data_IF_542794271439
#
_entry.id   IF_542794271439
#
_cell.length_a   1.000
_cell.length_b   1.000
_cell.length_c   1.000
_cell.angle_alpha   90.00
_cell.angle_beta   90.00
_cell.angle_gamma   90.00
#
_symmetry.space_group_name_H-M   'P 1'
#
loop_
_entity.id
_entity.type
_entity.pdbx_description
1 polymer ?
#
# COMPACT_ATOMS: atom_id res chain seq x y z
N UNK A 1 -24.89 7.95 -31.96
CA UNK A 1 -26.01 8.05 -31.39
C UNK A 1 -26.26 8.21 -30.31
N UNK A 2 -26.49 8.90 -29.22
CA UNK A 2 -26.67 9.29 -28.11
C UNK A 2 -27.87 8.43 -27.44
N UNK A 3 -28.33 8.31 -25.98
CA UNK A 3 -29.26 7.45 -25.70
C UNK A 3 -30.29 7.59 -26.27
N UNK A 4 -31.04 8.75 -26.08
CA UNK A 4 -32.56 9.84 -25.99
C UNK A 4 -32.90 9.62 -27.76
N UNK A 5 -31.83 9.88 -28.26
CA UNK A 5 -31.70 9.69 -29.96
C UNK A 5 -32.11 8.22 -30.38
N UNK A 6 -31.37 7.34 -29.57
CA UNK A 6 -31.44 5.54 -29.98
C UNK A 6 -32.87 4.85 -29.43
N UNK A 7 -33.05 6.19 -28.32
CA UNK A 7 -34.85 5.72 -28.18
C UNK A 7 -35.72 6.40 -29.00
N UNK A 8 -35.57 7.56 -29.12
CA UNK A 8 -36.71 8.37 -30.44
C UNK A 8 -37.15 7.36 -31.59
N UNK A 9 -35.26 7.20 -32.31
CA UNK A 9 -35.48 5.96 -33.28
C UNK A 9 -35.79 5.11 -33.13
N UNK A 10 -36.24 4.23 -32.28
CA UNK A 10 -36.52 2.70 -31.57
C UNK A 10 -38.20 2.74 -31.72
N UNK A 11 -38.52 4.00 -30.89
CA UNK A 11 -39.93 4.41 -30.74
C UNK A 11 -40.74 4.52 -32.31
N UNK A 12 -39.93 5.17 -33.22
CA UNK A 12 -40.38 5.72 -34.50
C UNK A 12 -40.07 4.15 -35.20
N UNK A 13 -39.60 3.55 -35.17
CA UNK A 13 -39.36 1.26 -35.83
C UNK A 13 -39.88 1.17 -35.56
N UNK A 14 -40.90 1.11 -34.09
CA UNK A 14 -41.89 -0.02 -33.55
C UNK A 14 -43.14 -0.10 -33.69
N UNK A 15 -43.43 0.89 -34.56
CA UNK A 15 -44.99 0.75 -34.75
C UNK A 15 -44.94 0.34 -36.36
N UNK A 16 -44.16 0.32 -37.12
CA UNK A 16 -43.87 -0.01 -38.22
C UNK A 16 -43.29 -1.76 -37.97
N UNK A 17 -42.26 -2.03 -37.23
CA UNK A 17 -42.28 -3.25 -36.74
C UNK A 17 -43.08 -4.21 -36.42
N UNK A 18 -44.20 -4.22 -35.37
CA UNK A 18 -45.07 -3.92 -35.17
C UNK A 18 -46.21 -4.92 -36.97
N UNK A 19 -46.41 -3.98 -38.08
CA UNK A 19 -47.21 -4.10 -38.28
C UNK A 19 -46.57 -4.92 -40.01
N UNK A 20 -45.54 -4.90 -39.68
CA UNK A 20 -44.48 -5.69 -40.95
C UNK A 20 -44.29 -7.36 -40.66
N UNK A 21 -44.23 -7.68 -42.33
CA UNK A 21 -44.11 -9.21 -42.35
C UNK A 21 -42.49 -9.95 -41.63
N UNK A 22 -42.40 -11.07 -41.72
CA UNK A 22 -41.60 -11.45 -40.89
C UNK A 22 -39.94 -11.01 -41.90
N UNK A 23 -39.82 -10.83 -43.20
CA UNK A 23 -38.85 -10.78 -43.75
C UNK A 23 -38.87 -8.95 -43.63
N UNK A 24 -39.71 -7.96 -43.60
CA UNK A 24 -39.57 -6.86 -43.34
C UNK A 24 -39.06 -6.18 -42.04
N UNK A 25 -39.98 -7.07 -40.72
CA UNK A 25 -38.73 -7.44 -39.36
C UNK A 25 -37.38 -7.69 -39.56
N UNK A 26 -37.16 -8.43 -40.08
CA UNK A 26 -35.51 -8.72 -40.41
C UNK A 26 -34.78 -7.62 -40.98
N UNK A 27 -35.54 -6.68 -41.71
CA UNK A 27 -35.25 -5.64 -42.64
C UNK A 27 -34.89 -4.11 -41.40
N UNK A 28 -35.75 -4.14 -40.89
CA UNK A 28 -36.24 -3.01 -39.55
C UNK A 28 -35.20 -3.34 -38.91
N UNK A 29 -34.94 -4.41 -38.52
CA UNK A 29 -33.76 -4.73 -37.04
C UNK A 29 -32.60 -4.90 -37.65
N UNK A 30 -31.61 -5.08 -39.07
CA UNK A 30 -30.72 -5.05 -39.84
C UNK A 30 -30.42 -3.18 -40.02
N UNK A 31 -31.16 -2.23 -40.14
CA UNK A 31 -31.59 -0.92 -39.90
C UNK A 31 -31.14 -0.53 -38.70
N UNK A 32 -31.50 -0.81 -37.83
CA UNK A 32 -31.47 -0.83 -36.69
C UNK A 32 -30.16 -1.05 -35.98
N UNK A 33 -29.76 -2.22 -35.93
CA UNK A 33 -28.38 -2.24 -35.93
C UNK A 33 -27.64 -1.77 -36.24
N UNK A 34 -27.51 -1.01 -37.53
CA UNK A 34 -26.56 -0.73 -38.17
C UNK A 34 -26.18 0.57 -37.76
N UNK A 35 -27.43 1.38 -37.46
CA UNK A 35 -27.75 3.04 -37.16
C UNK A 35 -27.28 2.55 -35.46
N UNK A 36 -27.72 1.51 -34.93
CA UNK A 36 -27.36 2.17 -33.48
C UNK A 36 -25.92 1.59 -32.84
N UNK A 37 -25.61 0.38 -33.89
CA UNK A 37 -24.13 -0.63 -33.18
C UNK A 37 -24.56 -1.53 -32.26
N UNK A 38 -25.99 -2.07 -32.06
CA UNK A 38 -26.38 -2.86 -31.03
C UNK A 38 -26.83 -4.36 -31.49
N UNK A 39 -26.03 -5.07 -30.61
CA UNK A 39 -26.22 -6.66 -30.92
C UNK A 39 -27.94 -6.98 -31.41
N UNK A 40 -27.78 -7.77 -32.17
CA UNK A 40 -28.99 -8.22 -33.34
C UNK A 40 -30.46 -8.64 -32.06
N UNK A 41 -29.55 -9.87 -30.94
CA UNK A 41 -30.31 -10.41 -30.08
C UNK A 41 -30.84 -9.31 -28.66
N UNK A 42 -30.34 -8.12 -28.98
CA UNK A 42 -30.42 -7.23 -28.08
C UNK A 42 -31.24 -6.39 -28.87
N UNK A 43 -31.36 -6.19 -29.62
CA UNK A 43 -32.40 -5.29 -30.62
C UNK A 43 -34.35 -6.10 -30.53
N UNK A 44 -34.22 -7.33 -31.00
CA UNK A 44 -34.92 -8.02 -30.81
C UNK A 44 -35.59 -8.17 -29.30
N UNK A 45 -34.99 -8.33 -28.17
CA UNK A 45 -35.42 -8.47 -27.15
C UNK A 45 -36.22 -6.67 -26.85
N UNK A 46 -35.60 -5.40 -27.10
CA UNK A 46 -36.16 -4.36 -26.97
C UNK A 46 -37.27 -4.17 -27.43
N UNK A 47 -37.34 -4.51 -29.05
CA UNK A 47 -38.79 -4.39 -29.46
C UNK A 47 -39.54 -5.54 -29.43
N UNK A 48 -39.71 -6.50 -29.18
CA UNK A 48 -40.98 -7.26 -28.88
C UNK A 48 -41.30 -7.28 -27.24
N UNK A 49 -40.72 -6.86 -26.12
CA UNK A 49 -40.87 -6.72 -24.77
C UNK A 49 -40.98 -5.15 -24.65
N UNK A 50 -42.00 -5.14 -24.28
CA UNK A 50 -42.59 -3.49 -23.99
C UNK A 50 -41.93 -3.13 -22.98
N UNK A 51 -40.89 -3.36 -22.57
CA UNK A 51 -39.90 -2.87 -21.29
C UNK A 51 -40.32 -1.35 -21.37
N UNK A 52 -41.30 -1.15 -20.40
CA UNK A 52 -41.15 0.33 -19.81
C UNK A 52 -39.78 0.42 -19.58
N UNK A 53 -38.93 1.27 -20.13
CA UNK A 53 -37.81 2.11 -18.99
C UNK A 53 -37.90 2.36 -18.10
N UNK A 54 -38.22 2.11 -16.80
CA UNK A 54 -38.30 2.94 -15.93
C UNK A 54 -37.77 3.68 -15.84
N UNK A 55 -38.01 5.58 -15.61
CA UNK A 55 -37.47 6.98 -15.55
C UNK A 55 -36.44 6.38 -14.87
N UNK A 56 -34.99 7.03 -14.71
CA UNK A 56 -34.34 7.52 -13.28
C UNK A 56 -34.84 7.67 -11.91
N UNK A 57 -36.45 8.36 -12.47
CA UNK A 57 -36.72 9.56 -11.18
C UNK A 57 -37.64 8.29 -10.44
N UNK A 58 -38.00 6.87 -11.19
CA UNK A 58 -39.07 6.13 -10.37
C UNK A 58 -38.25 4.81 -9.91
N UNK A 59 -36.94 4.72 -9.92
CA UNK A 59 -36.21 3.87 -9.25
C UNK A 59 -36.29 4.33 -7.86
N UNK A 60 -37.05 3.64 -6.52
CA UNK A 60 -37.04 4.20 -5.42
C UNK A 60 -35.55 3.63 -5.02
N UNK A 61 -34.96 4.89 -4.28
CA UNK A 61 -33.56 5.14 -4.01
C UNK A 61 -33.49 4.11 -2.47
N UNK A 62 -32.95 3.49 -2.50
CA UNK A 62 -32.38 2.22 -1.72
C UNK A 62 -32.10 2.75 -0.24
N UNK A 63 -32.73 2.53 1.18
CA UNK A 63 -32.41 3.18 2.03
C UNK A 63 -30.83 3.22 2.53
N UNK A 64 -30.08 4.03 2.61
CA UNK A 64 -28.59 4.37 2.55
C UNK A 64 -28.13 3.73 4.32
N UNK A 65 -27.78 2.48 4.22
CA UNK A 65 -27.59 2.14 5.22
C UNK A 65 -25.89 2.43 6.16
N UNK A 66 -25.32 3.20 5.37
CA UNK A 66 -23.85 3.53 6.17
C UNK A 66 -24.38 5.01 5.57
N UNK A 67 -24.42 5.92 6.68
CA UNK A 67 -24.64 7.48 6.98
C UNK A 67 -23.94 7.90 7.46
N UNK A 68 -24.10 9.55 7.24
CA UNK A 68 -22.88 10.48 7.78
C UNK A 68 -22.19 9.55 8.97
N UNK A 69 -22.88 9.86 9.86
CA UNK A 69 -22.10 9.47 11.13
C UNK A 69 -21.01 7.95 10.97
N UNK A 70 -21.30 6.91 10.34
CA UNK A 70 -20.81 5.77 10.06
C UNK A 70 -19.36 6.41 8.70
N UNK A 71 -19.85 6.94 8.57
CA UNK A 71 -18.92 7.43 7.57
C UNK A 71 -17.58 8.62 7.83
N UNK A 72 -18.03 9.40 8.98
CA UNK A 72 -17.24 9.91 9.89
C UNK A 72 -16.48 9.08 10.56
N UNK A 73 -16.62 8.20 11.44
CA UNK A 73 -15.70 7.24 12.24
C UNK A 73 -15.24 6.15 11.26
N UNK A 74 -15.43 6.08 10.03
CA UNK A 74 -14.55 5.06 8.90
C UNK A 74 -13.58 5.87 8.46
N UNK A 75 -13.39 7.29 8.29
CA UNK A 75 -12.56 8.14 7.73
C UNK A 75 -11.68 8.69 8.98
N UNK A 76 -12.36 8.57 10.36
CA UNK A 76 -11.01 8.58 11.45
C UNK A 76 -10.40 7.29 11.66
N UNK A 77 -10.76 6.14 11.76
CA UNK A 77 -10.42 5.36 11.47
C UNK A 77 -9.27 5.09 10.41
N UNK A 78 -9.60 5.40 9.14
CA UNK A 78 -8.94 5.26 8.04
C UNK A 78 -7.97 6.17 8.23
N UNK A 79 -7.73 7.40 9.23
CA UNK A 79 -6.51 8.02 9.43
C UNK A 79 -5.74 7.40 10.14
N UNK A 80 -6.11 7.31 11.66
CA UNK A 80 -5.34 6.45 12.15
C UNK A 80 -4.39 5.38 12.29
N UNK A 81 -5.33 4.69 10.65
CA UNK A 81 -4.11 3.19 9.87
C UNK A 81 -3.44 3.99 8.70
N UNK A 82 -2.93 4.69 8.57
CA UNK A 82 -2.57 5.73 7.30
C UNK A 82 -3.17 5.39 6.42
N UNK A 83 -4.45 5.37 6.09
CA UNK A 83 -4.89 5.61 4.67
C UNK A 83 -5.33 4.10 3.83
N UNK A 84 -5.23 3.07 4.43
CA UNK A 84 -4.64 1.73 4.02
C UNK A 84 -6.00 1.74 2.84
N UNK A 85 -6.32 0.89 1.72
CA UNK A 85 -7.00 0.49 1.08
C UNK A 85 -8.17 -0.21 1.76
N UNK A 86 -9.33 -0.61 0.80
CA UNK A 86 -10.73 -1.09 1.05
C UNK A 86 -10.53 -2.66 1.97
N UNK A 87 -9.67 -3.32 1.26
CA UNK A 87 -9.37 -4.80 1.77
C UNK A 87 -8.32 -4.99 2.91
N UNK A 88 -7.75 -3.86 3.09
CA UNK A 88 -6.91 -3.89 4.44
C UNK A 88 -7.73 -3.17 5.73
N UNK A 89 -8.42 -2.24 4.97
CA UNK A 89 -9.17 -1.90 6.25
C UNK A 89 -10.70 -2.70 7.07
N UNK A 90 -10.99 -3.26 5.46
CA UNK A 90 -11.94 -4.37 6.18
C UNK A 90 -11.52 -5.22 6.97
N UNK A 91 -10.36 -5.68 7.76
CA UNK A 91 -9.56 -6.44 8.50
C UNK A 91 -9.38 -5.68 9.39
N UNK A 92 -8.94 -4.22 9.60
CA UNK A 92 -8.64 -3.16 10.82
C UNK A 92 -10.44 -3.67 11.25
N UNK A 93 -11.08 -3.06 10.38
CA UNK A 93 -12.45 -2.58 11.09
C UNK A 93 -12.99 -4.17 12.07
N UNK A 94 -13.09 -5.58 11.38
CA UNK A 94 -13.17 -6.49 12.04
C UNK A 94 -12.56 -6.43 13.22
N UNK A 95 -11.21 -6.07 13.65
CA UNK A 95 -10.21 -6.86 14.50
C UNK A 95 -10.01 -5.32 15.76
N UNK A 96 -10.09 -4.28 15.33
CA UNK A 96 -9.58 -3.04 15.93
C UNK A 96 -10.78 -2.07 16.44
N UNK A 97 -11.66 -1.93 15.81
CA UNK A 97 -13.06 -0.90 16.36
C UNK A 97 -13.22 -1.06 18.03
N UNK A 98 -13.37 -2.31 18.38
CA UNK A 98 -13.41 -2.41 20.01
C UNK A 98 -12.11 -1.87 20.58
N UNK A 99 -10.79 -2.10 20.09
CA UNK A 99 -10.00 -1.65 20.82
C UNK A 99 -9.56 0.32 20.88
N UNK A 100 -10.20 0.45 19.82
CA UNK A 100 -10.08 2.04 19.72
C UNK A 100 -10.98 2.53 20.19
N UNK A 101 -12.48 1.82 20.54
CA UNK A 101 -13.04 2.29 21.35
C UNK A 101 -12.79 1.90 22.84
N UNK A 102 -12.09 0.98 23.44
CA UNK A 102 -11.56 0.66 24.94
C UNK A 102 -10.64 1.95 25.26
N UNK A 103 -9.69 2.67 24.06
CA UNK A 103 -9.00 3.23 24.44
C UNK A 103 -8.92 4.64 24.15
N UNK A 104 -10.52 4.93 23.87
CA UNK A 104 -11.19 6.08 24.05
C UNK A 104 -10.93 7.16 22.34
N UNK A 105 -10.25 6.55 21.12
CA UNK A 105 -9.83 6.69 20.39
C UNK A 105 -10.76 7.60 19.25
N UNK A 106 -11.88 6.72 19.09
CA UNK A 106 -12.62 6.69 18.84
C UNK A 106 -14.29 6.80 19.37
N UNK A 107 -15.07 8.00 19.28
CA UNK A 107 -16.48 7.82 20.20
C UNK A 107 -17.66 7.05 18.95
N UNK A 108 -18.01 6.21 19.46
CA UNK A 108 -19.41 5.63 18.27
C UNK A 108 -20.04 4.70 19.37
N UNK A 109 -21.62 4.57 19.00
CA UNK A 109 -22.36 4.08 19.22
C UNK A 109 -21.97 1.82 19.06
N UNK A 110 -23.00 1.55 19.79
CA UNK A 110 -22.84 0.14 19.29
C UNK A 110 -23.34 -0.42 17.73
N UNK A 111 -24.15 0.74 17.60
CA UNK A 111 -25.00 0.60 16.48
C UNK A 111 -24.15 0.90 15.21
N UNK A 112 -23.36 2.18 15.47
CA UNK A 112 -22.27 2.17 14.46
C UNK A 112 -20.99 1.50 14.23
N UNK A 113 -20.45 0.68 15.47
CA UNK A 113 -19.48 -0.10 15.65
C UNK A 113 -19.93 -1.63 14.35
N UNK A 114 -21.08 -1.84 14.92
CA UNK A 114 -21.46 -3.18 14.25
C UNK A 114 -21.82 -3.01 12.74
N UNK A 115 -21.71 -1.65 12.31
CA UNK A 115 -21.89 -0.77 10.81
C UNK A 115 -21.06 -1.44 10.19
N UNK A 116 -19.69 -0.81 11.02
CA UNK A 116 -18.27 -0.66 10.67
C UNK A 116 -18.10 -2.24 10.35
N UNK A 117 -17.82 -3.03 10.95
CA UNK A 117 -17.18 -4.09 11.05
C UNK A 117 -18.01 -5.31 10.07
N UNK A 118 -19.50 -4.71 9.69
CA UNK A 118 -19.47 -5.50 8.62
C UNK A 118 -19.74 -4.72 7.10
N UNK A 119 -19.14 -3.85 7.36
CA UNK A 119 -18.93 -2.93 5.89
C UNK A 119 -17.46 -3.98 5.22
N UNK A 120 -18.06 -4.20 3.71
CA UNK A 120 -16.91 -4.90 2.89
C UNK A 120 -16.14 -3.89 2.21
N UNK A 121 -14.83 -4.34 2.14
CA UNK A 121 -13.78 -3.38 1.39
C UNK A 121 -14.62 -2.68 -0.51
N UNK A 122 -14.98 -2.98 -1.05
CA UNK A 122 -15.62 -2.45 -2.24
C UNK A 122 -16.54 -1.05 -1.31
N UNK A 123 -17.31 -1.63 -0.72
CA UNK A 123 -18.23 -0.32 0.00
C UNK A 123 -17.63 0.88 0.53
N UNK A 124 -15.95 0.17 1.23
CA UNK A 124 -15.49 1.03 2.03
C UNK A 124 -14.65 1.98 1.20
N UNK A 125 -14.14 1.12 -0.03
CA UNK A 125 -13.68 2.07 -1.45
C UNK A 125 -14.54 3.52 -1.30
N UNK A 126 -15.53 2.70 -1.87
CA UNK A 126 -16.77 3.22 -2.45
C UNK A 126 -17.09 4.99 -1.58
N UNK A 127 -17.26 4.76 -0.44
CA UNK A 127 -17.34 5.55 1.18
C UNK A 127 -16.12 6.64 1.22
N UNK A 128 -14.77 5.96 1.13
CA UNK A 128 -14.35 7.03 0.90
C UNK A 128 -13.36 7.25 -0.29
N UNK A 129 -14.04 7.46 -1.36
CA UNK A 129 -13.33 7.54 -2.77
C UNK A 129 -13.07 9.55 -3.07
N UNK A 130 -14.03 9.97 -2.24
CA UNK A 130 -14.11 11.68 -2.02
C UNK A 130 -13.31 11.89 -1.11
N UNK A 131 -12.72 11.19 -0.14
CA UNK A 131 -11.56 11.83 0.33
C UNK A 131 -10.40 11.72 -0.15
N UNK A 132 -10.15 10.00 -0.89
CA UNK A 132 -9.11 9.96 -1.68
C UNK A 132 -8.61 10.83 -2.53
N UNK A 133 -9.78 11.65 -3.63
CA UNK A 133 -10.05 12.47 -4.36
C UNK A 133 -9.56 13.71 -4.00
N UNK A 134 -9.87 14.34 -2.66
CA UNK A 134 -9.17 15.51 -1.66
C UNK A 134 -7.84 15.18 -1.93
N UNK A 135 -7.48 13.87 -1.44
CA UNK A 135 -5.99 13.92 -0.94
C UNK A 135 -5.05 13.90 -1.93
N UNK A 136 -5.51 13.39 -3.31
CA UNK A 136 -4.85 13.74 -4.79
C UNK A 136 -3.22 13.10 -4.80
N UNK A 137 -3.04 11.61 -3.83
CA UNK A 137 -1.39 11.24 -4.01
C UNK A 137 -1.32 10.39 -5.03
N UNK A 138 -0.02 10.95 -5.64
CA UNK A 138 0.92 10.34 -6.83
C UNK A 138 2.34 9.94 -6.82
N UNK A 139 2.73 8.93 -6.36
CA UNK A 139 4.48 8.72 -6.19
C UNK A 139 4.46 8.45 -7.66
N UNK A 140 5.76 8.96 -7.79
CA UNK A 140 6.83 8.04 -8.90
C UNK A 140 7.98 8.10 -8.36
N UNK A 141 8.87 6.96 -9.00
CA UNK A 141 10.28 6.57 -8.70
C UNK A 141 11.33 6.38 -9.74
N UNK A 142 12.39 6.28 -9.61
CA UNK A 142 13.26 5.47 -10.55
C UNK A 142 14.56 5.38 -10.02
N UNK A 143 15.24 3.98 -10.46
CA UNK A 143 16.38 3.35 -9.52
C UNK A 143 17.45 3.33 -10.84
N UNK A 144 18.98 3.36 -10.47
CA UNK A 144 19.95 3.28 -11.44
C UNK A 144 20.32 1.84 -10.45
N UNK A 145 21.11 1.03 -11.85
CA UNK A 145 22.03 0.10 -10.71
C UNK A 145 23.15 -0.44 -11.33
N UNK A 146 24.19 -0.75 -10.44
CA UNK A 146 25.59 -1.01 -10.56
C UNK A 146 25.94 -2.59 -9.96
N UNK A 147 27.07 -2.76 -10.51
CA UNK A 147 27.89 -4.37 -10.23
C UNK A 147 27.76 -5.29 -9.46
N UNK A 148 28.06 -6.21 -9.83
CA UNK A 148 27.75 -8.01 -9.39
C UNK A 148 29.13 -8.72 -9.36
N UNK A 149 29.61 -9.33 -7.71
CA UNK A 149 30.70 -10.27 -7.89
C UNK A 149 30.06 -11.76 -8.48
N UNK A 150 30.95 -12.54 -9.42
CA UNK A 150 30.26 -13.39 -10.05
C UNK A 150 30.10 -14.87 -9.35
N UNK A 151 30.32 -15.02 -7.89
CA UNK A 151 29.90 -16.31 -6.62
C UNK A 151 28.55 -15.94 -6.37
N UNK A 152 27.64 -15.17 -6.13
CA UNK A 152 26.46 -15.18 -5.80
C UNK A 152 25.54 -15.09 -6.43
N UNK A 153 25.02 -16.29 -6.29
CA UNK A 153 23.46 -17.09 -7.19
C UNK A 153 22.95 -16.06 -7.44
N UNK A 154 21.93 -15.74 -8.71
CA UNK A 154 20.86 -15.26 -8.89
C UNK A 154 19.66 -16.38 -8.51
N UNK A 155 18.86 -15.48 -8.14
CA UNK A 155 17.29 -15.86 -7.63
C UNK A 155 16.43 -15.17 -8.07
N UNK A 156 14.92 -15.66 -8.39
CA UNK A 156 14.19 -15.06 -8.92
C UNK A 156 12.77 -14.81 -8.03
N UNK A 157 11.74 -14.18 -8.11
CA UNK A 157 11.15 -13.48 -6.71
C UNK A 157 10.03 -15.01 -6.70
N UNK A 158 10.25 -15.81 -7.63
CA UNK A 158 9.16 -17.24 -7.79
C UNK A 158 10.07 -18.46 -7.58
N UNK A 159 11.14 -18.12 -7.34
CA UNK A 159 12.19 -19.23 -6.62
C UNK A 159 12.52 -18.92 -5.01
N UNK A 160 11.78 -18.21 -4.50
CA UNK A 160 11.65 -18.10 -3.42
C UNK A 160 10.41 -19.22 -2.69
N UNK A 161 10.40 -19.95 -1.48
CA UNK A 161 9.79 -20.54 -0.44
C UNK A 161 8.68 -19.36 -0.03
N UNK A 162 7.37 -18.88 -0.51
CA UNK A 162 6.79 -18.10 -0.10
C UNK A 162 6.28 -18.24 1.53
N UNK A 163 6.10 -19.93 2.16
CA UNK A 163 5.96 -20.38 3.25
C UNK A 163 6.78 -20.61 4.24
N UNK A 164 8.31 -20.06 4.18
CA UNK A 164 8.93 -20.13 5.12
C UNK A 164 9.82 -18.55 5.69
N UNK A 165 9.75 -19.09 6.63
CA UNK A 165 9.76 -17.74 7.42
C UNK A 165 11.48 -17.77 7.41
N UNK A 166 12.03 -16.44 7.40
CA UNK A 166 13.65 -15.79 7.38
C UNK A 166 14.47 -15.83 6.27
N UNK A 167 13.60 -15.72 4.95
CA UNK A 167 13.77 -15.47 3.64
C UNK A 167 13.97 -13.51 3.80
N UNK A 168 14.71 -13.29 3.42
CA UNK A 168 14.72 -11.77 4.06
C UNK A 168 15.22 -11.05 2.87
N UNK A 169 13.96 -10.08 2.21
CA UNK A 169 14.91 -9.31 0.46
C UNK A 169 15.48 -7.94 1.84
N UNK A 170 16.41 -7.60 1.07
CA UNK A 170 17.14 -6.20 1.70
C UNK A 170 17.58 -5.34 0.63
N UNK A 171 17.37 -4.17 1.49
CA UNK A 171 17.78 -2.68 -0.11
C UNK A 171 17.74 -1.68 0.48
N UNK A 172 18.37 -1.16 -0.32
CA UNK A 172 18.82 0.68 0.53
C UNK A 172 17.72 1.45 0.00
N UNK A 173 17.23 2.53 0.72
CA UNK A 173 16.63 3.85 0.39
C UNK A 173 17.46 5.20 0.35
N UNK A 174 18.29 5.69 -0.39
CA UNK A 174 18.54 6.85 -0.44
C UNK A 174 17.95 8.23 0.12
N UNK A 175 18.38 8.96 1.29
CA UNK A 175 17.88 10.26 1.69
C UNK A 175 18.99 10.93 0.93
N UNK A 176 19.05 10.98 0.04
CA UNK A 176 19.90 12.24 -0.95
C UNK A 176 19.37 13.90 -1.26
N UNK A 177 17.89 13.75 -1.16
CA UNK A 177 17.24 14.64 -1.79
C UNK A 177 17.96 14.91 -3.25
N UNK A 178 17.55 16.47 -3.72
CA UNK A 178 18.18 16.61 -4.86
C UNK A 178 19.77 16.31 -5.80
N UNK A 179 20.51 16.36 -4.88
CA UNK A 179 22.22 16.03 -4.78
C UNK A 179 22.41 14.99 -4.04
N UNK A 180 22.99 13.69 -5.07
CA UNK A 180 23.49 12.86 -4.52
C UNK A 180 25.34 12.93 -4.40
N UNK A 181 26.12 14.09 -4.43
CA UNK A 181 27.33 14.58 -3.81
C UNK A 181 27.43 14.77 -1.63
N UNK A 182 28.45 14.00 -1.35
CA UNK A 182 28.63 14.13 0.23
C UNK A 182 27.85 12.56 0.48
N UNK A 183 28.43 12.59 1.88
CA UNK A 183 27.92 11.67 2.76
C UNK A 183 26.06 11.94 2.92
N UNK A 184 25.59 11.15 3.06
CA UNK A 184 23.72 11.38 3.63
C UNK A 184 23.27 10.20 3.93
N UNK A 185 21.98 10.31 5.14
CA UNK A 185 21.67 8.90 5.32
C UNK A 185 21.04 8.42 4.44
N UNK A 186 21.64 6.82 4.45
CA UNK A 186 20.52 5.80 3.60
C UNK A 186 19.71 4.50 4.91
N UNK A 187 18.91 4.23 4.04
CA UNK A 187 17.69 3.69 5.38
C UNK A 187 17.59 2.30 4.93
N UNK A 188 18.33 1.40 5.05
CA UNK A 188 18.26 0.17 5.22
C UNK A 188 17.14 -0.36 5.63
N UNK A 189 16.29 -1.06 4.66
CA UNK A 189 15.22 -2.07 4.71
C UNK A 189 15.16 -3.41 4.42
N UNK A 190 14.77 -4.15 5.32
CA UNK A 190 14.61 -5.64 5.26
C UNK A 190 13.40 -6.01 5.51
N UNK A 191 12.65 -7.12 4.77
CA UNK A 191 11.84 -7.18 4.62
C UNK A 191 11.42 -8.61 4.58
N UNK A 192 10.98 -9.81 5.44
CA UNK A 192 10.22 -11.31 5.43
C UNK A 192 9.32 -11.59 4.17
N UNK A 193 9.78 -12.35 3.53
CA UNK A 193 9.23 -12.80 1.88
C UNK A 193 7.79 -13.28 3.10
N UNK A 194 7.61 -14.39 3.94
CA UNK A 194 6.75 -15.20 4.66
C UNK A 194 5.72 -14.22 5.13
N UNK A 195 6.01 -13.52 5.63
CA UNK A 195 5.54 -12.90 7.13
C UNK A 195 5.28 -11.23 6.31
N UNK A 196 6.27 -10.77 5.51
CA UNK A 196 5.99 -9.74 5.14
C UNK A 196 6.27 -8.53 6.15
N UNK A 197 6.99 -8.83 7.58
CA UNK A 197 7.52 -8.23 8.50
C UNK A 197 8.88 -7.45 7.92
N UNK A 198 8.58 -6.51 8.79
CA UNK A 198 9.60 -5.22 8.08
C UNK A 198 10.26 -4.66 9.53
N UNK A 199 11.81 -4.28 9.31
CA UNK A 199 12.38 -3.49 9.91
C UNK A 199 13.35 -2.92 9.00
N UNK A 200 13.60 -1.86 9.74
CA UNK A 200 14.80 -0.39 9.30
C UNK A 200 15.46 -0.03 10.07
N UNK A 201 16.69 0.27 9.45
CA UNK A 201 17.94 1.41 10.16
C UNK A 201 18.38 2.38 9.56
N UNK A 202 18.91 3.47 9.54
CA UNK A 202 19.41 4.71 9.18
C UNK A 202 20.89 4.43 9.58
N UNK A 203 22.15 4.80 8.25
CA UNK A 203 23.55 4.68 8.46
C UNK A 203 23.73 5.98 7.69
N UNK A 204 24.64 6.33 7.94
CA UNK A 204 25.61 7.49 7.56
C UNK A 204 26.35 7.29 6.16
N UNK A 205 25.92 7.43 5.00
CA UNK A 205 26.97 6.84 3.89
C UNK A 205 27.02 5.58 3.26
N UNK A 206 27.87 5.41 2.66
CA UNK A 206 27.05 3.87 1.77
C UNK A 206 28.37 3.09 2.42
N UNK A 207 28.74 3.24 3.34
CA UNK A 207 30.09 2.18 3.80
C UNK A 207 29.91 0.72 3.85
N UNK A 208 30.35 -0.31 3.33
CA UNK A 208 30.32 -1.52 3.41
C UNK A 208 30.05 -2.18 5.57
N UNK A 209 30.78 -1.56 5.97
CA UNK A 209 31.00 -2.07 7.27
C UNK A 209 29.90 -1.41 8.00
N UNK A 210 29.44 -0.04 7.49
CA UNK A 210 28.14 0.25 8.05
C UNK A 210 26.63 -0.38 8.15
N UNK A 211 27.04 -0.83 6.91
CA UNK A 211 25.76 -1.61 6.14
C UNK A 211 25.52 -3.02 6.64
N UNK A 212 26.88 -3.29 7.32
CA UNK A 212 27.16 -4.84 7.88
C UNK A 212 26.71 -5.14 9.15
N UNK A 213 27.19 -3.79 10.30
CA UNK A 213 26.70 -3.37 11.35
C UNK A 213 25.10 -3.01 11.47
N UNK A 214 24.44 -2.46 10.92
CA UNK A 214 23.09 -2.15 10.59
C UNK A 214 22.51 -3.83 10.44
N UNK A 215 22.89 -4.50 9.47
CA UNK A 215 22.01 -5.83 9.20
C UNK A 215 22.11 -6.87 10.03
N UNK A 216 23.40 -7.01 10.93
CA UNK A 216 23.90 -7.66 12.14
C UNK A 216 22.44 -7.22 13.57
N UNK A 217 22.35 -5.77 13.64
CA UNK A 217 21.35 -5.56 14.26
C UNK A 217 20.11 -5.49 14.28
N UNK A 218 19.96 -5.36 13.00
CA UNK A 218 18.39 -5.65 12.66
C UNK A 218 18.38 -7.56 12.92
N UNK A 219 19.03 -8.48 12.29
CA UNK A 219 19.28 -9.15 12.51
C UNK A 219 18.88 -10.38 13.96
N UNK A 220 19.43 -9.53 15.06
CA UNK A 220 19.20 -9.87 16.40
C UNK A 220 18.53 -8.97 17.50
N UNK A 221 17.08 -8.35 16.48
CA UNK A 221 16.18 -8.26 17.04
C UNK A 221 14.72 -8.44 16.33
N UNK A 222 15.39 -9.64 15.37
CA UNK A 222 13.96 -10.18 14.34
C UNK A 222 13.67 -11.34 15.33
N UNK A 223 12.44 -11.35 15.06
CA UNK A 223 11.50 -12.23 16.07
C UNK A 223 11.61 -13.66 15.59
N UNK A 224 12.45 -13.90 14.66
CA UNK A 224 12.53 -15.89 13.95
C UNK A 224 14.18 -15.87 13.66
N UNK A 225 14.45 -16.49 13.07
CA UNK A 225 15.82 -16.88 12.46
C UNK A 225 15.99 -16.59 11.08
N UNK A 226 17.09 -16.15 10.33
CA UNK A 226 17.35 -16.44 9.00
C UNK A 226 17.49 -17.44 8.34
N UNK A 227 17.35 -17.36 7.14
CA UNK A 227 17.81 -18.37 6.41
C UNK A 227 18.73 -18.13 5.52
N UNK A 228 18.21 -16.93 4.63
CA UNK A 228 18.43 -16.32 3.26
C UNK A 228 18.61 -15.02 3.54
N UNK A 229 19.52 -14.39 3.19
CA UNK A 229 19.82 -12.78 2.68
C UNK A 229 20.08 -12.93 0.75
N UNK A 230 18.68 -12.06 0.33
CA UNK A 230 18.80 -11.37 -1.11
C UNK A 230 18.69 -10.11 -1.02
N UNK A 231 19.75 -9.38 -1.11
CA UNK A 231 19.79 -8.05 -1.96
C UNK A 231 19.91 -7.24 -3.22
N UNK A 232 19.86 -6.06 -3.36
CA UNK A 232 19.47 -6.03 -4.84
C UNK A 232 20.98 -5.81 -5.39
N UNK A 233 21.48 -5.97 -6.59
CA UNK A 233 23.09 -5.60 -7.39
C UNK A 233 24.07 -4.33 -7.18
N UNK A 234 23.22 -3.98 -5.59
CA UNK A 234 23.94 -2.82 -5.11
C UNK A 234 25.24 -2.77 -4.35
N UNK A 235 26.59 -2.56 -4.76
CA UNK A 235 27.76 -2.87 -3.97
C UNK A 235 27.59 -2.47 -2.26
N UNK A 236 26.61 -2.27 -2.28
CA UNK A 236 26.67 -1.79 -0.49
C UNK A 236 25.92 -3.39 0.45
N UNK A 237 25.83 -3.78 -0.34
CA UNK A 237 24.85 -5.34 0.26
C UNK A 237 25.54 -6.24 -0.65
N UNK A 238 25.58 -6.25 -1.56
CA UNK A 238 26.74 -7.57 -2.38
C UNK A 238 27.88 -7.36 -2.28
N UNK A 239 28.78 -7.42 -1.37
CA UNK A 239 30.14 -7.61 -1.07
C UNK A 239 30.34 -8.61 -0.21
N UNK A 240 31.89 -8.89 -0.47
CA UNK A 240 32.74 -9.31 0.72
C UNK A 240 32.70 -9.41 2.09
N UNK A 241 32.36 -8.25 2.80
CA UNK A 241 32.02 -8.30 4.06
C UNK A 241 30.69 -9.01 4.37
N UNK A 242 29.72 -8.75 3.84
CA UNK A 242 28.27 -9.47 3.59
C UNK A 242 28.55 -10.99 3.15
N UNK A 243 29.11 -11.28 2.71
CA UNK A 243 29.31 -12.68 1.85
C UNK A 243 30.05 -13.13 3.08
N UNK A 244 30.98 -13.15 3.66
CA UNK A 244 31.80 -13.38 4.81
C UNK A 244 31.21 -13.77 6.05
N UNK A 245 30.09 -12.68 6.10
CA UNK A 245 29.16 -12.59 7.29
C UNK A 245 28.20 -13.70 6.65
N UNK A 246 27.58 -13.79 6.17
CA UNK A 246 26.56 -14.95 5.35
C UNK A 246 27.28 -16.54 5.58
N UNK A 247 28.58 -16.48 5.29
CA UNK A 247 28.93 -18.13 5.18
C UNK A 247 29.44 -18.14 7.27
N UNK A 248 29.60 -17.40 7.87
CA UNK A 248 30.03 -17.48 8.95
C UNK A 248 28.96 -17.66 9.86
N UNK A 249 27.64 -17.43 9.45
CA UNK A 249 26.42 -17.09 10.05
C UNK A 249 25.79 -18.31 9.45
N UNK A 250 26.22 -19.34 8.64
CA UNK A 250 25.16 -19.95 8.02
C UNK A 250 24.38 -19.67 7.10
N UNK A 251 23.58 -18.60 6.52
CA UNK A 251 23.44 -17.96 5.43
C UNK A 251 22.89 -17.89 4.35
N UNK A 252 22.14 -18.40 3.61
CA UNK A 252 21.92 -18.72 2.36
C UNK A 252 21.81 -16.83 2.26
N UNK A 253 22.97 -17.22 0.72
CA UNK A 253 23.29 -15.97 0.05
C UNK A 253 22.71 -15.69 -1.43
N UNK A 254 21.86 -15.04 -1.88
CA UNK A 254 21.46 -15.03 -3.20
C UNK A 254 21.53 -13.54 -3.70
N UNK A 255 21.03 -13.16 -5.17
CA UNK A 255 21.14 -12.09 -5.21
C UNK A 255 19.94 -11.85 -6.31
N UNK A 256 18.95 -10.47 -6.96
CA UNK A 256 18.44 -10.69 -8.29
C UNK A 256 19.08 -9.99 -9.52
N UNK A 257 18.76 -10.99 -10.79
CA UNK A 257 18.95 -10.97 -11.56
C UNK A 257 19.51 -9.10 -12.07
N UNK A 258 20.24 -8.90 -12.88
CA UNK A 258 20.67 -7.73 -13.29
C UNK A 258 19.44 -7.28 -14.14
N UNK A 259 18.99 -5.83 -14.29
CA UNK A 259 18.03 -5.36 -15.02
C UNK A 259 16.40 -5.71 -14.85
N UNK A 260 15.98 -7.08 -13.89
CA UNK A 260 14.86 -7.82 -13.85
C UNK A 260 14.31 -7.10 -12.50
N UNK A 261 13.31 -6.09 -12.65
CA UNK A 261 12.84 -4.85 -11.13
C UNK A 261 12.19 -5.88 -10.80
N UNK A 262 11.53 -6.74 -11.08
CA UNK A 262 10.43 -7.84 -10.23
C UNK A 262 11.13 -8.93 -8.92
N UNK A 263 12.38 -8.82 -8.87
CA UNK A 263 12.87 -9.89 -8.45
C UNK A 263 12.78 -9.52 -6.86
N UNK A 264 13.01 -8.20 -6.81
CA UNK A 264 13.03 -7.66 -5.65
C UNK A 264 12.08 -6.92 -4.67
N UNK A 265 10.80 -7.21 -5.57
CA UNK A 265 9.24 -6.58 -5.42
C UNK A 265 8.69 -6.58 -4.45
N UNK A 266 9.24 -7.84 -3.23
CA UNK A 266 8.57 -7.62 -1.48
C UNK A 266 9.21 -6.41 -0.95
N UNK A 267 10.75 -5.94 -1.21
CA UNK A 267 11.45 -4.73 -0.61
C UNK A 267 11.05 -3.77 -0.78
N UNK A 268 10.91 -3.70 -2.34
CA UNK A 268 10.80 -1.91 -2.85
C UNK A 268 8.80 -2.02 -3.10
N UNK A 269 8.09 -2.72 -2.30
CA UNK A 269 6.94 -2.02 -1.96
C UNK A 269 6.71 -1.58 -0.45
N UNK A 270 8.18 -2.22 0.46
CA UNK A 270 7.97 -1.96 1.46
C UNK A 270 8.98 -0.60 1.47
N UNK A 271 10.05 -0.44 0.56
CA UNK A 271 10.58 0.67 0.61
C UNK A 271 10.10 2.46 0.02
N UNK A 272 8.48 1.89 -0.95
CA UNK A 272 7.33 2.90 -0.72
C UNK A 272 6.97 3.53 0.23
N UNK A 273 6.48 1.77 0.59
CA UNK A 273 5.25 2.44 1.57
C UNK A 273 5.60 2.99 3.05
N UNK A 274 6.76 2.34 3.54
CA UNK A 274 7.18 2.11 4.79
C UNK A 274 8.25 3.36 5.06
N UNK A 275 9.19 3.70 3.79
CA UNK A 275 10.35 4.81 4.39
C UNK A 275 9.85 6.21 3.59
N UNK A 276 9.77 5.72 2.42
CA UNK A 276 9.29 7.25 1.05
C UNK A 276 8.00 7.59 1.46
N UNK A 277 7.05 6.97 1.73
CA UNK A 277 5.70 7.53 2.17
C UNK A 277 5.49 7.78 3.53
N UNK A 278 6.68 8.05 4.21
CA UNK A 278 6.63 8.15 5.99
C UNK A 278 7.96 9.32 5.77
N UNK A 279 9.21 9.65 5.42
CA UNK A 279 10.21 10.14 5.29
C UNK A 279 10.48 11.37 4.46
N UNK A 280 9.34 10.75 3.08
CA UNK A 280 9.97 11.86 1.96
C UNK A 280 11.15 11.59 1.22
N UNK A 281 11.57 12.09 0.16
CA UNK A 281 12.34 12.26 -0.45
C UNK A 281 13.42 13.81 -0.30
N UNK A 282 13.54 13.87 1.01
CA UNK A 282 14.45 15.19 1.45
C UNK A 282 15.76 14.43 1.44
N UNK A 283 16.45 15.55 1.71
CA UNK A 283 18.35 15.23 2.26
C UNK A 283 18.55 15.35 3.51
N UNK A 284 18.85 13.84 4.32
CA UNK A 284 19.13 13.91 5.68
C UNK A 284 21.09 13.56 5.51
N UNK A 285 21.42 14.43 6.09
CA UNK A 285 22.41 13.89 6.08
C UNK A 285 23.39 14.94 7.91
N UNK A 286 22.75 15.20 8.30
CA UNK A 286 23.47 15.21 10.28
C UNK A 286 23.24 14.32 11.04
N UNK A 287 24.02 14.38 12.27
CA UNK A 287 23.47 13.29 13.21
C UNK A 287 22.35 12.93 13.81
N UNK A 288 22.28 14.35 13.96
CA UNK A 288 20.62 14.76 14.46
C UNK A 288 19.74 14.18 13.70
N UNK A 289 19.24 14.31 12.11
CA UNK A 289 18.57 13.60 11.81
C UNK A 289 18.62 12.24 11.42
N UNK A 290 20.07 11.36 11.36
CA UNK A 290 19.94 10.13 11.66
C UNK A 290 19.26 9.43 12.87
N UNK A 291 19.75 9.89 13.88
CA UNK A 291 19.71 10.15 15.41
C UNK A 291 17.91 9.64 15.37
N UNK A 292 16.97 10.74 14.77
CA UNK A 292 15.99 11.02 15.08
C UNK A 292 15.21 9.75 14.04
N UNK A 293 15.79 9.62 13.18
CA UNK A 293 15.27 8.30 11.84
C UNK A 293 15.35 6.84 12.58
N UNK A 294 16.65 6.71 13.28
CA UNK A 294 16.76 5.39 13.90
C UNK A 294 15.84 5.29 15.11
N UNK A 295 15.28 6.58 16.04
CA UNK A 295 14.63 6.22 17.19
C UNK A 295 13.24 6.33 16.74
N UNK A 296 12.73 7.10 15.25
CA UNK A 296 11.38 6.30 14.52
C UNK A 296 11.02 4.84 14.03
N UNK A 297 12.06 4.27 13.53
CA UNK A 297 12.61 3.00 13.10
C UNK A 297 12.34 1.94 13.91
N UNK A 298 12.75 2.23 15.18
CA UNK A 298 13.17 0.97 16.30
C UNK A 298 12.05 1.10 17.19
N UNK A 299 11.19 2.44 17.49
CA UNK A 299 10.44 2.26 18.55
C UNK A 299 9.09 2.29 18.00
N UNK A 300 8.99 3.27 17.28
CA UNK A 300 7.05 3.10 16.55
C UNK A 300 6.74 2.56 15.01
N UNK A 301 7.31 2.90 14.19
CA UNK A 301 7.55 2.87 12.89
C UNK A 301 7.25 0.99 12.92
N UNK A 302 8.30 0.57 13.23
CA UNK A 302 8.32 -1.12 13.11
C UNK A 302 7.10 -1.35 13.65
N UNK A 303 6.37 -1.14 15.35
CA UNK A 303 5.61 -1.42 16.21
C UNK A 303 4.04 -1.59 15.45
N UNK A 304 4.01 0.12 14.54
CA UNK A 304 2.66 0.22 14.43
C UNK A 304 2.95 -0.61 12.71
N UNK A 305 3.81 -0.75 11.64
CA UNK A 305 4.07 -1.32 10.59
C UNK A 305 3.39 -3.03 10.53
N UNK A 306 4.47 -3.53 11.76
CA UNK A 306 4.25 -5.20 12.13
C UNK A 306 2.82 -5.48 12.45
N UNK A 307 2.64 -4.75 13.49
CA UNK A 307 1.47 -5.41 14.36
C UNK A 307 0.15 -4.64 13.51
N UNK A 308 0.01 -3.66 12.93
CA UNK A 308 -1.20 -2.94 13.03
C UNK A 308 -1.26 -2.16 11.45
N UNK A 309 -0.60 -2.48 10.47
CA UNK A 309 -0.73 -2.58 9.16
C UNK A 309 -1.10 -4.23 8.37
N UNK A 310 -1.94 -4.25 7.90
CA UNK A 310 -2.08 -5.56 7.05
C UNK A 310 -1.74 -5.52 5.55
N UNK A 311 -1.25 -6.65 5.32
CA UNK A 311 -0.46 -6.71 3.85
C UNK A 311 -1.22 -7.81 3.14
N UNK A 312 -1.75 -7.48 2.02
CA UNK A 312 -2.05 -8.35 1.10
C UNK A 312 -1.28 -9.59 -0.20
N UNK A 313 -1.33 -10.65 0.23
CA UNK A 313 -0.18 -11.24 -0.68
C UNK A 313 -0.82 -11.91 -2.36
N UNK A 314 -0.48 -12.01 -3.23
CA UNK A 314 -0.46 -12.93 -4.28
C UNK A 314 -0.05 -14.56 -3.66
N UNK A 315 -1.52 -15.12 -4.42
CA UNK A 315 -1.41 -16.77 -4.11
C UNK A 315 -1.13 -17.12 -5.73
N UNK A 316 -2.06 -16.58 -6.27
CA UNK A 316 -1.57 -17.08 -7.79
C UNK A 316 -1.91 -16.11 -9.17
N UNK A 317 -1.37 -16.47 -10.08
CA UNK A 317 -1.28 -15.69 -11.60
C UNK A 317 -1.30 -16.22 -12.19
N UNK A 318 -2.42 -15.82 -12.96
CA UNK A 318 -2.62 -16.90 -14.41
C UNK A 318 -2.95 -15.97 -15.58
N UNK A 319 -2.91 -16.72 -16.20
CA UNK A 319 -3.09 -15.88 -17.51
C UNK A 319 -3.97 -16.87 -18.85
N UNK A 320 -5.12 -15.80 -19.00
CA UNK A 320 -6.30 -16.24 -19.32
C UNK A 320 -6.41 -15.26 -20.65
N UNK A 321 -6.06 -16.51 -21.94
CA UNK A 321 -5.67 -15.70 -23.01
C UNK A 321 -5.06 -14.67 -23.04
N UNK A 322 -5.57 -13.21 -23.50
CA UNK A 322 -4.79 -11.74 -23.16
C UNK A 322 -4.79 -11.06 -21.58
N UNK A 323 -5.56 -12.05 -20.48
CA UNK A 323 -5.80 -11.46 -19.43
C UNK A 323 -5.07 -12.05 -18.68
N UNK A 324 -4.67 -11.18 -17.50
CA UNK A 324 -4.08 -11.95 -16.25
C UNK A 324 -5.07 -11.35 -15.18
N UNK A 325 -5.36 -12.91 -14.39
CA UNK A 325 -6.30 -13.02 -13.26
C UNK A 325 -5.30 -13.47 -12.05
N UNK A 326 -5.69 -12.90 -11.01
CA UNK A 326 -4.71 -12.84 -9.98
C UNK A 326 -5.40 -13.32 -9.06
N UNK A 327 -4.87 -13.81 -8.03
CA UNK A 327 -6.02 -13.99 -6.34
C UNK A 327 -5.16 -13.67 -5.59
N UNK A 328 -5.59 -13.26 -4.70
CA UNK A 328 -5.35 -12.78 -3.27
C UNK A 328 -5.28 -13.46 -2.46
N UNK A 329 -4.67 -13.28 -1.02
CA UNK A 329 -5.31 -13.69 0.22
C UNK A 329 -6.03 -12.84 0.99
N UNK A 330 -6.65 -13.11 1.93
CA UNK A 330 -6.96 -12.19 2.68
C UNK A 330 -6.08 -11.00 3.52
N UNK A 331 -6.15 -10.09 3.97
CA UNK A 331 -5.13 -9.23 4.43
C UNK A 331 -5.17 -9.57 5.95
N UNK A 332 -3.66 -10.03 6.09
CA UNK A 332 -3.56 -10.37 7.57
C UNK A 332 -1.84 -9.35 7.79
N UNK A 333 -1.72 -9.26 9.39
CA UNK A 333 -0.77 -8.11 9.59
C UNK A 333 0.09 -9.18 9.80
N UNK A 334 1.58 -8.63 9.69
CA UNK A 334 3.15 -9.61 9.57
C UNK A 334 3.06 -10.70 11.04
N UNK A 335 2.50 -9.67 12.11
CA UNK A 335 2.33 -10.14 13.73
C UNK A 335 1.44 -11.72 13.40
N UNK A 336 0.28 -11.30 12.90
CA UNK A 336 -0.65 -12.32 12.26
C UNK A 336 -0.19 -13.32 11.84
N UNK A 337 0.53 -13.00 10.62
CA UNK A 337 1.05 -13.83 9.87
C UNK A 337 2.15 -15.37 10.49
N UNK A 338 2.71 -14.59 11.61
CA UNK A 338 3.94 -15.23 12.21
C UNK A 338 3.03 -16.03 13.49
N UNK A 339 1.84 -15.50 14.32
CA UNK A 339 1.27 -16.11 15.39
C UNK A 339 0.39 -17.55 14.94
N UNK A 340 -0.27 -17.46 13.78
CA UNK A 340 -0.70 -18.43 12.87
C UNK A 340 -0.06 -19.65 12.44
N UNK A 341 1.74 -19.11 12.74
CA UNK A 341 2.15 -20.07 11.45
C UNK A 341 2.93 -20.57 12.84
N UNK A 342 3.40 -21.92 12.46
CA UNK A 342 4.05 -22.91 13.58
C UNK A 342 5.78 -23.23 13.23
N UNK A 343 6.20 -22.07 12.53
CA UNK A 343 7.86 -21.93 12.45
C UNK A 343 8.44 -20.96 13.17
N UNK A 344 7.74 -20.35 14.45
CA UNK A 344 8.44 -19.71 15.92
C UNK A 344 8.09 -20.47 16.54
N UNK A 345 8.64 -20.09 17.89
CA UNK A 345 8.52 -20.63 19.13
C UNK A 345 7.33 -20.00 19.84
N UNK A 346 6.61 -20.57 21.10
CA UNK A 346 5.45 -20.10 21.77
C UNK A 346 6.10 -19.56 22.35
N UNK A 347 7.10 -19.56 22.81
CA UNK A 347 8.14 -18.46 23.41
C UNK A 347 7.86 -16.84 22.62
N UNK A 348 8.39 -16.93 21.71
CA UNK A 348 8.33 -16.12 20.93
C UNK A 348 7.07 -15.37 20.33
N UNK A 349 5.97 -16.02 20.02
CA UNK A 349 4.46 -15.78 20.20
C UNK A 349 3.89 -15.36 21.11
N UNK A 350 4.53 -15.50 22.35
CA UNK A 350 3.89 -15.30 23.82
C UNK A 350 4.29 -13.68 23.72
N UNK A 351 5.96 -13.55 23.90
CA UNK A 351 6.54 -12.06 23.56
C UNK A 351 5.64 -10.79 22.45
N UNK A 352 5.28 -11.53 21.27
CA UNK A 352 4.99 -10.79 20.04
C UNK A 352 3.07 -10.85 20.87
N UNK A 353 2.57 -11.39 21.28
CA UNK A 353 1.18 -11.38 21.89
C UNK A 353 1.24 -10.08 22.87
N UNK A 354 1.69 -10.22 24.22
CA UNK A 354 2.43 -9.44 25.28
C UNK A 354 2.14 -7.98 24.18
N UNK A 355 3.62 -7.66 23.46
CA UNK A 355 3.84 -6.64 22.82
C UNK A 355 2.69 -5.84 22.30
N UNK A 356 1.99 -7.14 21.29
CA UNK A 356 0.64 -6.44 20.59
C UNK A 356 -0.46 -6.03 21.85
N UNK A 357 -0.56 -6.25 23.20
CA UNK A 357 -1.69 -6.23 23.94
C UNK A 357 -1.24 -4.91 24.20
N UNK A 358 0.33 -4.45 24.70
CA UNK A 358 0.48 -3.24 25.29
C UNK A 358 0.44 -2.26 24.17
N UNK A 359 0.30 -2.18 22.95
CA UNK A 359 0.79 -0.92 21.97
C UNK A 359 -1.35 -0.79 21.70
N UNK A 360 -0.91 0.84 21.89
CA UNK A 360 -2.15 1.81 21.21
C UNK A 360 -1.97 2.06 20.01
N UNK A 361 -2.26 1.58 18.88
CA UNK A 361 -2.44 1.61 17.47
C UNK A 361 -2.34 3.32 16.81
N UNK A 362 -3.33 3.87 17.75
CA UNK A 362 -3.44 5.46 17.50
C UNK A 362 -2.80 6.54 18.62
N UNK A 363 -2.12 6.09 19.36
CA UNK A 363 -0.56 6.16 20.06
C UNK A 363 0.36 6.12 19.21
N UNK A 364 0.66 4.96 18.64
CA UNK A 364 1.75 4.91 17.62
C UNK A 364 1.76 5.71 16.79
N UNK A 365 0.52 6.36 16.07
CA UNK A 365 0.33 7.17 14.87
C UNK A 365 0.63 8.43 15.07
N UNK A 366 0.22 8.49 16.82
CA UNK A 366 0.52 10.37 16.73
C UNK A 366 1.84 10.52 17.39
N UNK A 367 2.69 9.56 17.98
CA UNK A 367 4.00 9.90 18.23
C UNK A 367 4.85 9.83 17.27
N UNK A 368 4.82 8.66 15.61
CA UNK A 368 5.08 9.09 15.10
C UNK A 368 5.10 10.52 14.34
N UNK A 369 3.63 10.62 14.04
CA UNK A 369 3.44 11.80 13.59
C UNK A 369 4.46 13.28 14.60
N UNK A 370 4.47 13.17 15.25
CA UNK A 370 5.41 13.91 16.71
C UNK A 370 6.90 13.81 15.99
N UNK A 371 7.35 12.41 15.84
CA UNK A 371 8.81 12.52 15.60
C UNK A 371 8.65 12.61 14.06
N UNK A 372 7.81 12.92 12.88
CA UNK A 372 8.26 13.30 11.71
C UNK A 372 7.73 14.93 11.84
N UNK A 373 7.23 15.69 12.59
CA UNK A 373 7.16 16.74 12.67
C UNK A 373 8.45 17.82 13.12
N UNK A 374 9.36 17.06 14.10
CA UNK A 374 10.43 16.97 14.88
C UNK A 374 11.42 17.06 13.41
N UNK A 375 11.38 15.94 12.87
CA UNK A 375 12.71 15.60 11.61
C UNK A 375 12.24 16.73 10.95
N UNK A 376 11.40 17.04 10.32
CA UNK A 376 10.74 18.29 9.29
C UNK A 376 11.80 19.56 10.02
N UNK A 377 11.34 19.87 11.16
CA UNK A 377 11.60 21.02 12.05
C UNK A 377 13.49 20.91 11.95
N UNK A 378 13.96 19.93 12.33
CA UNK A 378 15.73 19.46 12.03
C UNK A 378 15.97 19.96 10.91
N UNK A 379 15.07 19.18 9.80
CA UNK A 379 15.65 19.51 8.50
C UNK A 379 15.62 21.55 7.82
N UNK A 380 14.37 21.52 8.27
CA UNK A 380 14.49 23.26 8.07
C UNK A 380 15.30 23.92 9.10
N UNK A 381 16.10 23.95 9.96
CA UNK A 381 16.68 24.42 10.77
C UNK A 381 17.95 24.49 10.09
N UNK A 382 18.23 23.50 9.67
CA UNK A 382 19.91 23.41 9.08
C UNK A 382 19.83 24.02 7.37
N UNK A 383 18.95 23.83 7.17
CA UNK A 383 18.58 25.20 5.76
C UNK A 383 18.69 26.78 5.61
N UNK A 384 18.62 27.19 6.90
CA UNK A 384 18.35 28.70 7.25
C UNK A 384 16.87 28.77 6.64
N UNK A 385 16.49 29.78 6.77
CA UNK A 385 15.03 30.76 6.73
C UNK A 385 14.88 30.56 5.36
N UNK A 386 15.83 30.41 4.61
CA UNK A 386 15.23 30.41 3.07
C UNK A 386 14.00 29.30 3.05
N UNK A 387 13.06 29.87 2.33
CA UNK A 387 11.99 29.53 1.84
C UNK A 387 11.98 28.59 1.04
N UNK A 388 11.61 26.90 1.31
CA UNK A 388 11.80 26.15 1.09
C UNK A 388 10.50 25.75 -0.02
N UNK A 389 10.84 26.23 -1.14
CA UNK A 389 9.81 25.48 -2.31
C UNK A 389 9.97 24.06 -2.10
N UNK A 390 9.01 23.45 -1.47
CA UNK A 390 8.56 22.29 -1.32
C UNK A 390 8.37 22.02 -2.96
N UNK A 391 9.54 21.19 -3.15
CA UNK A 391 9.55 21.27 -4.71
C UNK A 391 8.03 20.50 -5.03
N UNK A 392 7.27 19.70 -6.19
CA UNK A 392 6.17 19.38 -6.28
C UNK A 392 6.29 17.83 -6.73
N UNK A 393 7.86 17.07 -6.10
CA UNK A 393 8.43 15.81 -6.25
C UNK A 393 8.31 15.28 -4.96
N UNK A 394 8.57 16.50 -3.94
CA UNK A 394 8.02 15.80 -2.69
C UNK A 394 6.80 15.24 -2.03
N UNK A 395 6.44 14.16 -2.04
CA UNK A 395 4.98 13.57 -1.21
C UNK A 395 5.55 12.96 0.27
N UNK A 396 4.62 13.89 0.27
CA UNK A 396 5.24 13.77 2.14
C UNK A 396 4.41 12.21 3.00
N UNK A 397 4.37 11.77 3.74
CA UNK A 397 3.72 10.98 4.46
C UNK A 397 2.17 11.59 4.32
N UNK A 398 1.17 10.37 4.30
CA UNK A 398 -0.08 10.70 3.95
C UNK A 398 -0.11 11.58 5.28
N UNK A 399 -0.01 11.14 6.60
CA UNK A 399 -0.40 12.10 7.31
C UNK A 399 0.13 13.45 7.79
N UNK A 400 1.72 13.46 7.16
CA UNK A 400 2.50 14.83 6.69
C UNK A 400 1.42 15.68 5.68
N UNK A 401 1.19 14.92 4.46
CA UNK A 401 0.21 15.36 3.66
C UNK A 401 -1.21 16.21 4.63
N UNK A 402 -1.43 15.30 5.33
CA UNK A 402 -2.99 15.58 6.05
C UNK A 402 -2.74 17.08 6.96
N UNK A 403 -1.52 16.41 7.66
CA UNK A 403 -1.37 18.19 8.15
C UNK A 403 -0.99 19.62 8.05
N UNK A 404 -0.62 19.09 6.69
CA UNK A 404 -0.35 20.56 5.87
C UNK A 404 -1.55 20.91 5.66
N UNK A 405 -2.66 20.00 4.68
CA UNK A 405 -3.65 20.33 4.51
C UNK A 405 -4.96 21.06 5.50
N UNK A 406 -4.55 20.96 7.06
CA UNK A 406 -5.26 21.24 7.79
C UNK A 406 -5.07 22.81 8.73
N UNK A 407 -3.44 22.95 8.04
CA UNK A 407 -2.83 24.57 8.36
C UNK A 407 -3.53 25.37 6.75
N UNK A 408 -3.88 26.45 6.89
CA UNK A 408 -4.25 27.65 5.64
C UNK A 408 -3.18 27.87 4.87
N UNK A 409 -2.22 27.18 5.56
CA UNK A 409 -0.39 27.55 4.11
C UNK A 409 -1.26 26.57 3.09
N UNK A 410 -1.22 25.42 3.13
CA UNK A 410 -1.70 24.80 1.70
C UNK A 410 -2.21 25.14 0.77
N UNK A 411 -2.60 26.23 0.24
CA UNK A 411 -2.74 27.42 -0.38
C UNK A 411 -1.71 28.11 -1.43
N UNK A 412 -0.43 27.83 -1.26
CA UNK A 412 0.81 27.87 -1.68
C UNK A 412 1.17 26.62 -2.36
N UNK A 413 1.01 25.29 -2.05
CA UNK A 413 1.80 24.67 -2.67
C UNK A 413 0.74 23.73 -3.83
N UNK A 414 -0.49 24.31 -4.04
CA UNK A 414 -1.43 23.84 -5.73
C UNK A 414 -0.80 24.94 -6.86
N UNK A 415 0.04 26.26 -6.70
CA UNK A 415 0.43 26.71 -7.79
C UNK A 415 1.05 26.81 -8.54
#
# INVERSE_FOLDING_TARGET
>A
MNIEARKQYMDTLREKYFKANKKEKGEILNEYCRNTKQERKYAIKKFNYNVKLKRKEDRKNRACVYGGNVIAVLVEIWKIFDYPCGQRLEEILDTEVENLRRWKEIICSDEIAKKLKKMKSATIDRRLNHEKEVLKLKVKYRKKSSFLLSNVPTKTSAEFDRNIVGNEQVDFVESCGSSASGEYVNNLSICDIFSSWWEGEAVMGKGQQRALLALDRIRKRMPFAWKEIHPDNGTNLLNFAVYAYTEKEGLEFSRSRPYHKNDNCFIEQKNSTHIRQVIGYLRYDTREELDCLNDLYLNELGLYKNFFQPVIKLISKERIGGRIKRKYDRAKTPYRRLIESDQISEEEKEKLTATYQSCNPAELKRTIDKKLDNLYRIYKDKKGQENIEINNKLIPSMASFYRMAQKEDFGVMVK
#
